data_IF_300088993101
#
_entry.id   IF_300088993101
#
_cell.length_a   1.000
_cell.length_b   1.000
_cell.length_c   1.000
_cell.angle_alpha   90.00
_cell.angle_beta   90.00
_cell.angle_gamma   90.00
#
_symmetry.space_group_name_H-M   'P 1'
#
loop_
_entity.id
_entity.type
_entity.pdbx_description
1 polymer ?
#
# COMPACT_ATOMS: atom_id res chain seq x y z
N UNK A 1 -0.86 4.01 24.98
CA UNK A 1 -2.46 4.53 25.11
C UNK A 1 -3.15 4.43 23.99
N UNK A 2 -4.49 3.92 24.22
CA UNK A 2 -5.66 3.68 23.28
C UNK A 2 -7.07 4.74 23.24
N UNK A 3 -7.84 5.14 21.92
CA UNK A 3 -8.21 5.98 21.95
C UNK A 3 -9.16 5.67 21.05
N UNK A 4 -10.94 5.75 21.35
CA UNK A 4 -11.90 5.18 20.33
C UNK A 4 -12.61 6.44 20.29
N UNK A 5 -13.15 6.17 18.79
CA UNK A 5 -14.23 7.07 18.29
C UNK A 5 -14.74 6.30 17.48
N UNK A 6 -15.07 7.73 16.35
CA UNK A 6 -16.03 7.54 14.93
C UNK A 6 -15.96 7.61 14.14
N UNK A 7 -15.58 7.25 12.59
CA UNK A 7 -15.90 8.24 11.46
C UNK A 7 -17.35 7.91 10.76
N UNK A 8 -18.33 8.81 10.87
CA UNK A 8 -20.04 8.72 10.54
C UNK A 8 -20.48 7.17 11.25
N UNK A 9 -20.66 6.22 10.65
CA UNK A 9 -21.19 5.21 11.18
C UNK A 9 -20.19 4.11 11.62
N UNK A 10 -18.86 4.40 11.07
CA UNK A 10 -17.73 3.33 11.77
C UNK A 10 -16.94 3.45 12.74
N UNK A 11 -17.10 2.64 13.45
CA UNK A 11 -16.03 2.67 14.75
C UNK A 11 -14.61 2.86 14.35
N UNK A 12 -13.99 3.67 14.97
CA UNK A 12 -12.64 3.65 14.96
C UNK A 12 -11.73 3.50 16.20
N UNK A 13 -10.67 2.48 16.23
CA UNK A 13 -9.59 2.18 17.71
C UNK A 13 -8.29 3.08 17.27
N UNK A 14 -7.91 4.05 17.49
CA UNK A 14 -6.45 4.24 17.79
C UNK A 14 -5.41 3.80 18.64
N UNK A 15 -4.17 3.18 18.14
CA UNK A 15 -3.16 2.21 19.06
C UNK A 15 -2.36 3.35 19.26
N UNK A 16 -1.58 3.90 19.90
CA UNK A 16 -0.11 4.01 20.28
C UNK A 16 0.78 2.91 20.06
N UNK A 17 1.28 2.41 18.99
CA UNK A 17 2.24 1.78 18.52
C UNK A 17 1.01 0.91 17.99
N UNK A 18 1.86 -1.00 17.06
CA UNK A 18 1.45 -1.83 16.49
C UNK A 18 0.36 -2.37 17.72
N UNK A 19 -0.19 -2.61 17.42
CA UNK A 19 -1.39 -3.70 18.57
C UNK A 19 -0.89 -4.73 18.47
N UNK A 20 -0.87 -5.77 19.33
CA UNK A 20 -1.07 -7.30 20.13
C UNK A 20 -1.46 -8.20 18.59
N UNK A 21 -0.77 -9.32 18.42
CA UNK A 21 -1.51 -9.76 17.61
C UNK A 21 -2.92 -10.29 18.06
N UNK A 22 -2.92 -10.83 19.06
CA UNK A 22 -4.27 -11.10 19.73
C UNK A 22 -5.09 -10.36 19.67
N UNK A 23 -4.71 -8.89 20.24
CA UNK A 23 -5.71 -7.53 19.95
C UNK A 23 -6.07 -7.70 18.45
N UNK A 24 -5.60 -7.54 17.56
CA UNK A 24 -6.02 -7.68 16.00
C UNK A 24 -6.86 -8.59 15.63
N UNK A 25 -6.46 -10.27 16.53
CA UNK A 25 -7.39 -10.94 16.13
C UNK A 25 -8.59 -10.66 17.01
N UNK A 26 -8.99 -10.78 18.27
CA UNK A 26 -10.05 -10.08 18.42
C UNK A 26 -11.49 -8.88 18.19
N UNK A 27 -10.96 -7.93 17.50
CA UNK A 27 -11.62 -6.80 16.19
C UNK A 27 -11.57 -7.80 15.28
N UNK A 28 -11.09 -8.89 14.87
CA UNK A 28 -11.03 -9.18 12.89
C UNK A 28 -12.02 -9.33 13.16
N UNK A 29 -12.71 -9.18 12.19
CA UNK A 29 -13.95 -9.32 11.27
C UNK A 29 -14.72 -8.43 10.05
N UNK A 30 -14.15 -8.41 8.92
CA UNK A 30 -14.24 -7.29 8.55
C UNK A 30 -13.87 -5.77 8.78
N UNK A 31 -12.66 -5.79 9.29
CA UNK A 31 -11.62 -4.50 10.11
C UNK A 31 -11.14 -4.50 8.73
N UNK A 32 -10.39 -2.85 9.05
CA UNK A 32 -9.72 -2.27 8.05
C UNK A 32 -8.65 -1.75 8.89
N UNK A 33 -7.24 -2.33 9.04
CA UNK A 33 -6.03 -1.82 9.80
C UNK A 33 -5.18 -0.84 9.07
N UNK A 34 -4.71 0.00 9.42
CA UNK A 34 -3.93 1.43 9.24
C UNK A 34 -3.21 1.49 9.96
N UNK A 35 -1.62 1.15 9.71
CA UNK A 35 -0.54 0.98 10.28
C UNK A 35 0.18 2.28 10.07
N UNK A 36 0.23 3.56 10.39
CA UNK A 36 0.41 5.07 9.90
C UNK A 36 1.87 5.12 10.97
N UNK A 37 2.41 5.42 9.40
CA UNK A 37 4.16 6.02 10.16
C UNK A 37 4.99 4.91 11.13
N UNK A 38 4.79 3.65 11.12
CA UNK A 38 4.84 2.80 12.02
C UNK A 38 6.15 2.22 11.90
N UNK A 39 7.36 2.70 10.91
CA UNK A 39 8.73 2.34 10.48
C UNK A 39 9.60 1.88 11.76
N UNK A 40 9.51 2.96 12.85
CA UNK A 40 10.62 2.43 14.09
C UNK A 40 9.27 2.54 15.24
N UNK A 41 9.76 0.30 15.41
CA UNK A 41 9.12 -0.01 16.33
C UNK A 41 7.62 -1.14 16.11
N UNK A 42 7.82 -1.24 14.89
CA UNK A 42 6.55 -2.17 14.26
C UNK A 42 7.77 -3.90 15.13
N UNK A 43 6.88 -4.88 15.44
CA UNK A 43 7.34 -5.90 15.15
C UNK A 43 7.69 -6.09 13.36
N UNK A 44 8.57 -6.91 13.20
CA UNK A 44 8.78 -7.18 12.02
C UNK A 44 7.97 -8.62 11.82
N UNK A 45 8.06 -9.58 12.68
CA UNK A 45 7.25 -10.44 13.07
C UNK A 45 6.06 -10.58 12.67
N UNK A 46 4.79 -9.91 13.37
CA UNK A 46 3.72 -9.61 13.06
C UNK A 46 3.29 -8.84 11.79
N UNK A 47 4.26 -8.02 11.50
CA UNK A 47 3.82 -7.42 10.15
C UNK A 47 3.93 -8.15 9.22
N UNK A 48 4.76 -9.03 9.20
CA UNK A 48 4.95 -10.35 8.12
C UNK A 48 3.65 -11.51 8.46
N UNK A 49 3.68 -12.06 9.68
CA UNK A 49 2.10 -12.84 9.45
C UNK A 49 0.97 -11.77 9.39
N UNK A 50 0.53 -10.58 9.03
CA UNK A 50 -0.48 -10.28 8.89
C UNK A 50 -0.70 -10.02 7.54
N UNK A 51 1.03 -9.59 7.00
CA UNK A 51 0.99 -9.49 5.32
C UNK A 51 0.90 -10.92 4.21
N UNK A 52 1.45 -12.02 4.95
CA UNK A 52 1.24 -13.20 4.59
C UNK A 52 0.05 -14.35 4.42
N UNK A 53 -0.76 -14.05 5.94
CA UNK A 53 -1.49 -15.21 5.91
C UNK A 53 -2.64 -14.35 6.85
N UNK A 54 -2.70 -13.05 7.24
CA UNK A 54 -3.29 -12.92 8.51
C UNK A 54 -4.55 -12.13 7.79
N UNK A 55 -4.34 -10.91 6.66
CA UNK A 55 -5.27 -10.45 5.98
C UNK A 55 -6.29 -11.71 6.07
N UNK A 56 -6.53 -12.76 5.15
CA UNK A 56 -7.41 -13.28 4.38
C UNK A 56 -7.32 -14.27 5.71
N UNK A 57 -6.93 -14.80 6.28
CA UNK A 57 -7.21 -15.86 7.62
C UNK A 57 -8.31 -14.83 8.66
N UNK A 58 -7.85 -13.68 9.04
CA UNK A 58 -8.86 -12.89 10.14
C UNK A 58 -9.69 -12.52 9.35
N UNK A 59 -10.44 -12.05 8.01
CA UNK A 59 -11.03 -11.32 7.36
C UNK A 59 -10.82 -9.83 7.61
N UNK A 60 -9.61 -9.71 7.18
CA UNK A 60 -9.44 -7.86 7.59
C UNK A 60 -8.48 -7.13 6.17
N UNK A 61 -8.78 -6.52 5.63
CA UNK A 61 -7.53 -5.37 5.22
C UNK A 61 -6.81 -4.59 5.69
N UNK A 62 -5.69 -4.82 4.81
CA UNK A 62 -4.14 -3.52 5.73
C UNK A 62 -4.23 -2.56 5.12
N UNK A 63 -3.76 -1.02 4.87
CA UNK A 63 -3.00 -0.32 4.98
C UNK A 63 -2.18 0.27 5.40
N UNK A 64 -1.19 -0.11 5.03
CA UNK A 64 0.11 0.42 5.53
C UNK A 64 0.72 1.50 5.01
N UNK A 65 0.98 2.46 5.24
CA UNK A 65 1.70 3.75 5.23
C UNK A 65 3.23 4.06 5.18
N UNK A 66 4.17 4.58 4.38
CA UNK A 66 5.79 4.64 4.40
C UNK A 66 5.97 5.10 3.66
N UNK A 67 7.24 5.78 4.15
CA UNK A 67 7.76 7.31 3.53
C UNK A 67 9.11 6.21 2.63
N UNK A 68 9.44 5.17 3.07
CA UNK A 68 10.70 4.20 2.32
C UNK A 68 10.28 3.00 1.85
N UNK A 69 10.35 2.51 0.99
CA UNK A 69 9.71 1.40 0.32
C UNK A 69 10.75 0.17 0.54
N UNK A 70 12.26 0.39 0.64
CA UNK A 70 12.94 -0.51 0.43
C UNK A 70 13.50 -0.47 1.85
N UNK A 71 13.12 -0.10 2.90
CA UNK A 71 13.46 -0.86 4.41
C UNK A 71 13.23 -3.07 4.23
N UNK A 72 14.09 -3.16 5.67
CA UNK A 72 14.12 -4.64 5.60
C UNK A 72 13.52 -5.47 6.02
N UNK A 73 12.57 -4.58 7.05
CA UNK A 73 10.88 -5.39 7.53
C UNK A 73 9.80 -4.57 6.72
N UNK A 74 10.00 -4.31 5.62
CA UNK A 74 8.79 -4.06 4.12
C UNK A 74 9.31 -5.07 3.25
N UNK A 75 10.00 -5.90 2.83
CA UNK A 75 10.55 -6.82 2.31
C UNK A 75 9.18 -7.62 1.75
N UNK A 76 8.72 -8.53 2.89
CA UNK A 76 7.76 -9.61 3.00
C UNK A 76 5.74 -8.90 2.91
N UNK A 77 5.86 -7.41 3.39
CA UNK A 77 5.12 -6.54 2.77
C UNK A 77 4.68 -6.24 1.57
N UNK A 78 5.90 -5.65 0.89
CA UNK A 78 5.92 -4.97 -0.43
C UNK A 78 5.34 -6.01 -1.12
N UNK A 79 5.83 -7.61 -1.18
CA UNK A 79 6.09 -8.27 -2.11
C UNK A 79 4.58 -9.42 -1.90
N UNK A 80 3.54 -8.70 -1.05
CA UNK A 80 2.60 -9.60 -0.51
C UNK A 80 0.99 -8.62 -0.81
N UNK A 81 1.79 -7.33 -1.00
CA UNK A 81 0.75 -6.52 -1.25
C UNK A 81 0.09 -6.52 -2.21
N UNK A 82 -1.34 -6.77 -2.94
CA UNK A 82 -2.23 -6.53 -3.92
C UNK A 82 -2.40 -5.42 -4.18
N UNK A 83 -1.69 -4.29 -4.29
CA UNK A 83 -2.09 -2.40 -4.17
C UNK A 83 -0.72 -1.70 -3.39
N UNK A 84 0.40 -1.35 -4.48
CA UNK A 84 0.79 -0.08 -4.20
C UNK A 84 0.62 1.18 -4.73
N UNK A 85 0.43 2.08 -3.72
CA UNK A 85 -0.14 3.49 -4.02
C UNK A 85 1.31 4.25 -4.21
N UNK A 86 1.87 4.78 -4.81
CA UNK A 86 2.95 5.71 -5.45
C UNK A 86 2.49 7.37 -5.37
N UNK A 87 3.04 7.93 -4.61
CA UNK A 87 2.61 9.44 -4.13
C UNK A 87 4.48 9.63 -4.64
N UNK A 88 4.35 11.34 -5.14
CA UNK A 88 5.41 11.58 -5.82
C UNK A 88 6.36 12.27 -4.63
N UNK A 89 7.28 11.32 -4.65
CA UNK A 89 8.68 11.60 -3.40
C UNK A 89 9.71 11.72 -4.21
N UNK A 90 10.35 12.91 -4.65
CA UNK A 90 11.61 13.88 -4.98
C UNK A 90 12.90 12.83 -4.89
N UNK A 91 13.22 12.98 -3.28
CA UNK A 91 13.91 12.05 -2.58
C UNK A 91 14.12 10.46 -3.16
N UNK A 92 13.29 10.07 -3.25
CA UNK A 92 13.12 8.43 -3.53
C UNK A 92 13.00 8.47 -5.00
N UNK A 93 13.74 8.97 -6.11
CA UNK A 93 13.99 8.57 -7.11
C UNK A 93 14.25 7.70 -7.83
N UNK A 94 15.27 6.72 -6.87
CA UNK A 94 16.08 5.23 -7.15
C UNK A 94 14.61 4.83 -6.55
N UNK A 95 14.32 4.68 -5.72
CA UNK A 95 13.42 3.60 -5.20
C UNK A 95 12.58 3.31 -6.09
N UNK A 96 11.65 3.86 -6.44
CA UNK A 96 10.94 4.42 -7.92
C UNK A 96 11.67 3.49 -8.84
N UNK A 97 12.92 4.07 -9.44
CA UNK A 97 13.25 2.89 -10.39
C UNK A 97 14.08 1.69 -10.15
N UNK A 98 13.72 0.93 -9.12
CA UNK A 98 14.23 0.08 -8.35
C UNK A 98 13.01 -0.88 -8.54
N UNK A 99 11.93 -0.17 -7.91
CA UNK A 99 10.84 -1.27 -7.81
C UNK A 99 9.74 -1.42 -9.10
N UNK A 100 10.06 -0.31 -10.52
CA UNK A 100 10.39 -0.20 -12.14
C UNK A 100 10.69 -1.56 -12.47
N UNK A 101 12.11 -1.60 -11.93
CA UNK A 101 13.02 -2.94 -12.63
C UNK A 101 12.43 -3.90 -12.02
N UNK A 102 11.87 -4.09 -10.37
CA UNK A 102 11.00 -5.66 -10.10
C UNK A 102 10.14 -5.83 -10.63
N UNK A 103 9.18 -4.75 -10.92
CA UNK A 103 7.82 -5.25 -11.43
C UNK A 103 7.62 -5.29 -13.00
N UNK A 104 8.52 -4.31 -13.55
CA UNK A 104 8.37 -4.44 -14.97
C UNK A 104 9.84 -4.87 -15.41
N UNK A 105 10.42 -5.64 -15.61
CA UNK A 105 11.73 -5.46 -16.13
C UNK A 105 11.86 -5.25 -17.49
N UNK A 106 11.27 -5.92 -18.30
CA UNK A 106 11.19 -5.48 -19.69
C UNK A 106 10.47 -4.48 -19.95
N UNK A 107 10.07 -3.78 -19.57
CA UNK A 107 9.42 -2.00 -19.54
C UNK A 107 9.16 -0.98 -18.60
N UNK A 108 10.71 -1.22 -17.79
CA UNK A 108 10.78 0.37 -16.45
C UNK A 108 10.48 1.67 -17.31
N UNK A 109 10.85 1.78 -18.59
CA UNK A 109 10.48 3.00 -18.93
C UNK A 109 8.76 3.45 -19.16
N UNK A 110 8.33 3.10 -19.95
CA UNK A 110 6.38 2.65 -19.47
C UNK A 110 6.58 3.11 -18.03
N UNK A 111 6.78 2.06 -17.09
CA UNK A 111 6.67 2.69 -15.59
C UNK A 111 6.85 3.82 -15.03
N UNK A 112 8.18 4.16 -15.71
CA UNK A 112 8.62 5.25 -15.25
C UNK A 112 7.82 6.59 -15.40
N UNK A 113 7.47 6.51 -17.21
CA UNK A 113 6.71 7.23 -17.43
C UNK A 113 4.78 7.37 -16.96
N UNK A 114 4.65 6.66 -16.71
CA UNK A 114 2.82 6.66 -15.84
C UNK A 114 3.22 6.83 -14.63
N UNK A 115 4.16 6.89 -13.77
CA UNK A 115 4.59 7.28 -12.31
C UNK A 115 4.83 8.62 -12.63
N UNK A 116 5.75 9.49 -13.61
CA UNK A 116 5.63 10.47 -13.92
C UNK A 116 4.66 11.87 -14.02
N UNK A 117 3.43 10.76 -15.26
CA UNK A 117 2.38 11.70 -15.54
C UNK A 117 1.25 11.74 -14.23
N UNK A 118 1.46 10.13 -13.53
CA UNK A 118 0.07 10.15 -12.18
C UNK A 118 0.99 11.24 -11.45
N UNK A 119 2.04 11.42 -11.31
CA UNK A 119 2.33 12.70 -9.93
C UNK A 119 2.38 13.72 -10.51
N UNK A 120 2.22 14.13 -11.55
CA UNK A 120 2.96 15.72 -12.17
C UNK A 120 1.78 16.34 -11.12
N UNK A 121 0.49 16.17 -10.98
CA UNK A 121 -0.24 17.25 -9.85
C UNK A 121 0.14 17.15 -8.61
N UNK A 122 -0.20 18.01 -8.14
CA UNK A 122 -0.16 17.91 -6.55
C UNK A 122 -0.90 16.74 -6.27
N UNK A 123 -0.85 16.21 -5.06
CA UNK A 123 -1.36 14.59 -3.84
C UNK A 123 -1.91 13.69 -5.16
N UNK A 124 -0.99 14.07 -6.47
CA UNK A 124 -0.81 12.84 -7.84
C UNK A 124 -0.53 11.56 -7.01
N UNK A 125 -0.80 10.41 -7.72
CA UNK A 125 -0.31 9.23 -7.35
C UNK A 125 -0.49 8.25 -7.84
N UNK A 126 0.61 7.03 -8.30
CA UNK A 126 0.12 5.78 -9.26
C UNK A 126 -0.65 4.89 -8.60
N UNK A 127 -1.41 4.32 -8.37
CA UNK A 127 -1.86 2.93 -8.38
C UNK A 127 -1.24 1.67 -9.04
N UNK A 128 -0.56 1.03 -8.31
CA UNK A 128 0.00 -0.46 -8.80
C UNK A 128 -0.54 -1.59 -8.60
N UNK A 129 -1.17 -2.14 -9.20
CA UNK A 129 -2.02 -2.99 -8.60
C UNK A 129 -0.96 -4.69 -9.27
N UNK A 130 -1.41 -5.50 -8.16
CA UNK A 130 -0.45 -6.45 -8.13
C UNK A 130 -1.03 -7.92 -8.11
N UNK A 131 -2.24 -7.68 -7.77
CA UNK A 131 -3.05 -8.75 -7.85
C UNK A 131 -3.10 -9.51 -8.94
N UNK A 132 -3.10 -11.42 -9.13
CA UNK A 132 -2.53 -12.09 -9.89
C UNK A 132 -3.80 -11.87 -10.95
N UNK A 133 -5.42 -11.71 -10.35
CA UNK A 133 -6.41 -11.97 -11.52
C UNK A 133 -6.03 -10.75 -12.38
N UNK A 134 -5.63 -9.56 -12.19
CA UNK A 134 -5.27 -8.26 -12.54
C UNK A 134 -4.92 -8.25 -13.85
N UNK A 135 -5.77 -8.22 -14.96
CA UNK A 135 -5.13 -7.63 -16.37
C UNK A 135 -4.51 -6.75 -16.83
N UNK A 136 -3.18 -7.16 -17.50
CA UNK A 136 -1.47 -7.12 -17.68
C UNK A 136 -1.80 -5.57 -17.70
N UNK A 137 -2.86 -5.00 -18.98
CA UNK A 137 -3.11 -3.61 -19.02
C UNK A 137 -3.96 -2.54 -18.26
N UNK A 138 -4.68 -3.11 -16.83
CA UNK A 138 -5.28 -2.46 -15.96
C UNK A 138 -4.33 -2.53 -14.67
N UNK A 139 -2.52 -2.88 -14.58
CA UNK A 139 -1.70 -2.76 -13.90
C UNK A 139 -1.46 -1.31 -13.23
N UNK A 140 -1.50 -0.10 -13.86
CA UNK A 140 -1.19 0.85 -13.57
C UNK A 140 -2.16 1.93 -13.83
N UNK A 141 -2.91 2.63 -12.43
CA UNK A 141 -3.88 3.53 -12.85
C UNK A 141 -3.53 4.96 -12.05
N UNK A 142 -4.24 5.69 -12.22
CA UNK A 142 -4.58 6.70 -11.05
C UNK A 142 -5.97 7.52 -10.95
N UNK A 143 -6.49 8.32 -9.77
CA UNK A 143 -7.54 8.57 -9.87
C UNK A 143 -8.94 8.17 -9.95
N UNK A 144 -8.67 6.92 -9.04
CA UNK A 144 -9.48 5.79 -8.41
C UNK A 144 -10.71 6.20 -7.53
N UNK A 145 -10.47 7.34 -6.81
CA UNK A 145 -10.89 7.57 -5.58
C UNK A 145 -11.72 9.08 -5.51
N UNK A 146 -12.29 9.83 -6.60
CA UNK A 146 -13.85 10.98 -6.83
C UNK A 146 -12.64 11.48 -8.34
N UNK A 147 -12.84 11.35 -9.33
CA UNK A 147 -12.21 11.63 -9.93
C UNK A 147 -13.39 11.63 -11.63
N UNK A 148 -13.88 12.12 -12.38
CA UNK A 148 -15.05 11.99 -13.38
C UNK A 148 -14.27 10.64 -14.32
N UNK A 149 -13.19 10.41 -14.66
CA UNK A 149 -12.71 8.92 -15.01
C UNK A 149 -11.66 8.50 -14.38
N UNK A 150 -11.05 7.01 -14.43
CA UNK A 150 -10.10 7.00 -13.77
C UNK A 150 -8.67 6.80 -15.14
N UNK A 151 -7.71 7.26 -14.63
CA UNK A 151 -6.92 6.98 -16.16
C UNK A 151 -6.04 5.29 -15.82
N UNK A 152 -5.69 4.73 -16.72
CA UNK A 152 -5.69 3.78 -17.04
C UNK A 152 -4.13 3.78 -17.95
N UNK A 153 -2.87 3.48 -17.73
CA UNK A 153 -1.99 3.47 -18.51
C UNK A 153 -1.64 2.23 -19.07
N UNK A 154 -1.16 2.40 -20.47
CA UNK A 154 -1.27 1.32 -21.63
C UNK A 154 -0.12 1.43 -22.05
N UNK A 155 1.17 0.50 -22.16
CA UNK A 155 2.39 0.43 -23.05
C UNK A 155 2.19 0.95 -24.69
N UNK A 156 2.72 1.37 -25.32
CA UNK A 156 3.03 1.83 -26.21
C UNK A 156 3.50 0.86 -27.11
#
# INVERSE_FOLDING_TARGET
MQRKGSVGDISVIVHAGMPSEDIIKRQANGMLLILDDLMVGVDQTILETIFTRGSHNWKMSVILLTQHLFCKELRIPRNNSHYLVLMRNPAGSLQIKNLATQLFPSRTKYFLESYADATKEMFGYLLVDLHPSTPEKLRLRTHIYNERETIVFVPK
#
